data_IF_520289196129
#
_entry.id   IF_520289196129
#
_cell.length_a   1.000
_cell.length_b   1.000
_cell.length_c   1.000
_cell.angle_alpha   90.00
_cell.angle_beta   90.00
_cell.angle_gamma   90.00
#
_symmetry.space_group_name_H-M   'P 1'
#
loop_
_entity.id
_entity.type
_entity.pdbx_description
1 polymer ?
#
# COMPACT_ATOMS: atom_id res chain seq x y z
N UNK A 1 12.33 -1.42 11.11
CA UNK A 1 11.28 -1.36 10.62
C UNK A 1 10.20 -0.55 11.14
N UNK A 2 10.15 -1.09 12.28
CA UNK A 2 8.78 -0.33 12.82
C UNK A 2 9.23 0.86 13.80
N UNK A 3 8.05 1.48 14.07
CA UNK A 3 8.42 2.74 15.17
C UNK A 3 9.24 4.04 14.18
N UNK A 4 9.12 3.96 13.23
CA UNK A 4 9.32 5.08 12.37
C UNK A 4 8.12 5.25 10.87
N UNK A 5 8.92 6.41 10.24
CA UNK A 5 7.32 6.69 8.90
C UNK A 5 7.74 5.45 8.44
N UNK A 6 6.65 5.02 7.64
CA UNK A 6 6.46 3.59 6.96
C UNK A 6 7.02 4.22 5.50
N UNK A 7 7.35 5.41 5.36
CA UNK A 7 7.85 5.63 3.57
C UNK A 7 9.44 5.49 3.97
N UNK A 8 10.18 5.79 5.13
CA UNK A 8 11.70 5.59 5.34
C UNK A 8 12.20 4.61 5.65
N UNK A 9 11.39 3.29 5.69
CA UNK A 9 11.62 1.90 6.29
C UNK A 9 12.70 1.16 4.95
N UNK A 10 13.60 0.99 5.84
CA UNK A 10 14.70 0.33 4.52
C UNK A 10 13.90 -0.91 3.30
N UNK A 11 13.31 -1.55 3.62
CA UNK A 11 12.45 -3.28 3.53
C UNK A 11 10.94 -2.06 2.40
N UNK A 12 10.67 -1.03 3.00
CA UNK A 12 9.76 0.13 1.96
C UNK A 12 9.75 -0.23 0.49
N UNK A 13 8.77 -0.98 -0.31
CA UNK A 13 9.51 -1.01 -1.76
C UNK A 13 8.51 -0.04 -2.55
N UNK A 14 7.73 0.61 -1.87
CA UNK A 14 6.97 1.99 -2.45
C UNK A 14 5.77 1.18 -3.23
N UNK A 15 5.41 -0.10 -3.33
CA UNK A 15 4.56 -0.42 -3.99
C UNK A 15 2.88 -0.25 -3.43
N UNK A 16 2.89 0.84 -2.61
CA UNK A 16 1.19 1.16 -2.18
C UNK A 16 -0.12 0.17 -0.92
N UNK A 17 0.67 -1.15 -1.32
CA UNK A 17 -0.05 -1.41 -0.52
C UNK A 17 -0.63 -1.85 0.53
N UNK A 18 -0.05 -1.43 1.63
CA UNK A 18 -0.09 -0.84 2.38
C UNK A 18 -1.61 0.22 2.65
N UNK A 19 -1.28 1.24 2.02
CA UNK A 19 -2.46 2.46 1.43
C UNK A 19 -3.51 2.06 1.21
N UNK A 20 -3.26 1.01 -0.05
CA UNK A 20 -4.74 0.39 -0.78
C UNK A 20 -5.03 -0.44 -0.05
N UNK A 21 -5.12 -1.50 1.52
CA UNK A 21 -5.82 -2.13 2.16
C UNK A 21 -5.90 -1.46 3.34
N UNK A 22 -5.57 -0.30 3.57
CA UNK A 22 -5.62 0.51 4.76
C UNK A 22 -7.48 0.35 5.47
N UNK A 23 -8.28 -0.25 5.89
CA UNK A 23 -9.68 -0.36 5.80
C UNK A 23 -9.99 1.47 6.56
N UNK A 24 -9.12 1.90 7.71
CA UNK A 24 -9.79 3.66 8.16
C UNK A 24 -9.29 4.68 7.46
N UNK A 25 -8.38 4.39 6.58
CA UNK A 25 -7.87 5.51 6.05
C UNK A 25 -6.48 6.49 6.64
N UNK A 26 -6.19 5.44 7.95
CA UNK A 26 -4.57 6.01 8.45
C UNK A 26 -3.81 6.09 7.39
N UNK A 27 -4.00 5.36 6.85
CA UNK A 27 -2.80 5.36 5.36
C UNK A 27 -2.95 6.09 3.98
N UNK A 28 -2.20 6.81 3.66
CA UNK A 28 -2.82 7.54 2.53
C UNK A 28 -1.84 8.10 1.48
N UNK A 29 -1.93 8.24 0.24
CA UNK A 29 -0.71 8.97 -0.26
C UNK A 29 -0.66 10.57 -0.11
N UNK A 30 0.81 10.49 -0.10
CA UNK A 30 1.46 12.16 0.37
C UNK A 30 0.56 12.95 -1.18
N UNK A 31 0.07 14.04 -0.91
CA UNK A 31 -0.49 15.10 -1.34
C UNK A 31 -1.76 14.94 -1.58
N UNK A 32 -2.38 13.94 -1.39
CA UNK A 32 -4.08 13.25 -1.50
C UNK A 32 -4.69 13.30 0.17
N UNK A 33 -5.94 13.80 0.13
CA UNK A 33 -6.70 14.13 1.27
C UNK A 33 -6.89 12.24 1.37
N UNK A 34 -7.74 12.18 2.70
CA UNK A 34 -7.97 10.36 3.08
C UNK A 34 -9.31 10.51 2.12
N UNK A 35 -10.36 11.86 2.24
CA UNK A 35 -11.48 11.80 1.25
C UNK A 35 -11.21 11.72 -0.40
N UNK A 36 -10.43 12.07 -0.49
CA UNK A 36 -9.99 11.94 -2.69
C UNK A 36 -9.05 10.88 -2.47
N UNK A 37 -8.88 10.05 -1.57
CA UNK A 37 -8.50 8.35 -2.26
C UNK A 37 -9.22 7.81 -2.32
N UNK A 38 -8.66 6.87 -3.94
CA UNK A 38 -9.92 5.91 -4.55
C UNK A 38 -9.11 4.72 -4.28
N UNK A 39 -9.42 3.80 -3.34
CA UNK A 39 -8.68 2.15 -3.02
C UNK A 39 -8.92 0.91 -3.62
N UNK A 40 -7.83 0.97 -4.31
CA UNK A 40 -7.41 -0.13 -5.84
C UNK A 40 -7.84 -1.48 -5.23
N UNK A 41 -8.82 -1.97 -4.47
CA UNK A 41 -9.07 -3.14 -4.60
C UNK A 41 -8.72 -4.32 -5.58
N UNK A 42 -9.10 -4.15 -6.53
CA UNK A 42 -8.74 -5.25 -7.79
C UNK A 42 -7.26 -5.28 -7.84
N UNK A 43 -6.43 -4.59 -7.32
CA UNK A 43 -4.96 -4.63 -7.42
C UNK A 43 -4.26 -5.89 -6.64
N UNK A 44 -4.99 -5.72 -5.47
CA UNK A 44 -4.55 -6.99 -4.61
C UNK A 44 -4.07 -8.44 -5.17
N UNK A 45 -5.24 -8.97 -5.64
CA UNK A 45 -5.72 -10.19 -6.17
C UNK A 45 -4.72 -10.47 -7.37
N UNK A 46 -4.17 -8.82 -7.85
CA UNK A 46 -3.26 -9.20 -9.15
C UNK A 46 -1.69 -9.17 -8.30
N UNK A 47 -1.27 -8.49 -7.52
CA UNK A 47 0.13 -8.48 -6.73
C UNK A 47 -0.02 -9.95 -6.00
N UNK A 48 -1.06 -11.12 -5.72
CA UNK A 48 -1.18 -12.10 -5.16
C UNK A 48 -0.67 -13.29 -6.57
N UNK A 49 -1.36 -12.96 -7.86
CA UNK A 49 -1.17 -13.73 -9.02
C UNK A 49 0.42 -13.39 -9.36
N UNK A 50 0.84 -12.09 -9.60
CA UNK A 50 2.37 -12.03 -9.66
C UNK A 50 3.24 -12.95 -8.73
N UNK A 51 2.72 -13.25 -7.38
CA UNK A 51 4.15 -13.70 -6.77
C UNK A 51 3.86 -15.35 -6.79
N UNK A 52 2.48 -15.67 -7.54
CA UNK A 52 2.72 -17.80 -7.73
C UNK A 52 3.15 -17.89 -9.30
N UNK A 53 3.27 -16.75 -10.43
CA UNK A 53 3.83 -17.23 -11.16
C UNK A 53 5.70 -17.02 -11.50
N UNK A 54 5.86 -16.18 -9.93
CA UNK A 54 7.26 -16.12 -9.66
C UNK A 54 7.89 -17.33 -9.22
N UNK A 55 6.97 -18.49 -8.72
CA UNK A 55 7.55 -19.93 -7.78
C UNK A 55 7.23 -21.22 -8.85
#
# INVERSE_FOLDING_TARGET
>A
DLNQPWGSSETCTGCGKCVHVCPTGALFEKGRSVAEMLKRRQFLPYLTLMREERE
#
